data_IF_146725149759
#
_entry.id   IF_146725149759
#
_cell.length_a   1.000
_cell.length_b   1.000
_cell.length_c   1.000
_cell.angle_alpha   90.00
_cell.angle_beta   90.00
_cell.angle_gamma   90.00
#
_symmetry.space_group_name_H-M   'P 1'
#
loop_
_entity.id
_entity.type
_entity.pdbx_description
1 polymer ?
#
# COMPACT_ATOMS: atom_id res chain seq x y z
N UNK A 1 2.27 44.41 -13.94
CA UNK A 1 3.03 43.36 -15.07
C UNK A 1 2.37 41.87 -14.55
N UNK A 2 1.91 40.68 -14.25
CA UNK A 2 1.99 39.72 -13.64
C UNK A 2 2.76 38.50 -13.59
N UNK A 3 4.04 38.31 -12.80
CA UNK A 3 4.99 37.26 -12.54
C UNK A 3 4.52 36.64 -11.14
N UNK A 4 3.45 36.35 -11.13
CA UNK A 4 3.58 35.50 -9.55
C UNK A 4 2.62 34.20 -9.48
N UNK A 5 2.66 33.29 -10.58
CA UNK A 5 1.60 31.89 -10.68
C UNK A 5 2.48 31.26 -11.80
N UNK A 6 3.49 30.92 -11.32
CA UNK A 6 3.84 29.63 -12.84
C UNK A 6 4.66 28.53 -12.03
N UNK A 7 5.00 28.24 -11.05
CA UNK A 7 5.18 27.08 -10.24
C UNK A 7 4.42 26.22 -9.38
N UNK A 8 2.79 26.16 -9.80
CA UNK A 8 2.26 24.90 -8.96
C UNK A 8 1.87 23.73 -10.26
N UNK A 9 2.50 22.92 -10.77
CA UNK A 9 2.03 21.93 -11.01
C UNK A 9 0.28 21.10 -10.45
N UNK A 10 -0.36 20.84 -11.16
CA UNK A 10 -1.23 20.38 -10.20
C UNK A 10 -1.15 19.50 -9.45
N UNK A 11 -1.57 19.57 -8.44
CA UNK A 11 -1.12 19.10 -7.17
C UNK A 11 -2.51 17.80 -6.62
N UNK A 12 -3.21 17.24 -8.06
CA UNK A 12 -4.08 16.62 -7.88
C UNK A 12 -4.12 15.14 -8.64
N UNK A 13 -3.35 14.58 -8.44
CA UNK A 13 -2.86 12.54 -9.18
C UNK A 13 -4.11 12.09 -8.17
N UNK A 14 -5.39 11.99 -8.61
CA UNK A 14 -5.50 10.54 -8.43
C UNK A 14 -6.26 9.95 -7.22
N UNK A 15 -6.63 10.45 -6.29
CA UNK A 15 -7.05 9.67 -5.23
C UNK A 15 -7.99 8.63 -5.34
N UNK A 16 -7.51 7.93 -5.19
CA UNK A 16 -8.82 6.40 -5.71
C UNK A 16 -7.80 5.39 -4.92
N UNK A 17 -6.55 5.65 -4.52
CA UNK A 17 -6.14 4.51 -3.64
C UNK A 17 -5.61 4.88 -2.56
N UNK A 18 -5.87 6.10 -1.96
CA UNK A 18 -4.97 6.98 -0.79
C UNK A 18 -3.60 7.79 -1.33
N UNK A 19 -3.54 8.93 -1.63
CA UNK A 19 -2.71 9.60 -1.76
C UNK A 19 -1.35 9.73 -1.18
N UNK A 20 -0.92 8.68 0.12
CA UNK A 20 0.41 8.72 0.19
C UNK A 20 1.14 7.36 -0.42
N UNK A 21 1.98 7.95 -0.73
CA UNK A 21 2.91 6.55 -1.09
C UNK A 21 3.24 6.16 0.39
N UNK A 22 3.74 6.87 1.38
CA UNK A 22 3.97 5.64 2.64
C UNK A 22 3.25 4.91 3.18
N UNK A 23 1.78 5.02 2.73
CA UNK A 23 0.69 4.36 3.57
C UNK A 23 0.90 2.84 2.56
N UNK A 24 0.67 2.59 1.19
CA UNK A 24 1.33 1.68 0.06
C UNK A 24 2.76 1.09 0.85
N UNK A 25 3.83 1.78 1.03
CA UNK A 25 4.87 1.22 2.01
C UNK A 25 4.52 0.57 3.53
N UNK A 26 3.39 1.16 4.06
CA UNK A 26 3.47 0.21 5.20
C UNK A 26 2.10 -0.93 5.03
N UNK A 27 1.12 -1.07 3.20
CA UNK A 27 0.85 -2.11 3.38
C UNK A 27 2.02 -3.15 2.78
N UNK A 28 2.97 -2.94 2.10
CA UNK A 28 3.71 -3.34 1.54
C UNK A 28 4.64 -4.18 2.79
N UNK A 29 4.86 -3.36 3.67
CA UNK A 29 5.78 -3.71 4.70
C UNK A 29 5.10 -5.23 5.67
N UNK A 30 3.61 -5.02 5.82
CA UNK A 30 2.84 -5.88 6.60
C UNK A 30 2.51 -7.21 6.06
N UNK A 31 2.38 -7.06 4.86
CA UNK A 31 2.31 -8.09 4.11
C UNK A 31 3.21 -8.94 3.83
N UNK A 32 4.54 -8.43 4.06
CA UNK A 32 5.82 -9.09 3.38
C UNK A 32 5.59 -9.55 5.00
N UNK A 33 6.36 -9.14 5.83
CA UNK A 33 6.78 -9.67 7.35
C UNK A 33 5.65 -10.84 7.52
N UNK A 34 4.16 -10.47 7.76
CA UNK A 34 3.24 -11.70 7.58
C UNK A 34 3.10 -12.58 6.66
N UNK A 35 3.81 -12.81 5.18
CA UNK A 35 3.99 -13.94 4.45
C UNK A 35 5.09 -14.70 4.97
N UNK A 36 6.40 -13.66 5.33
CA UNK A 36 7.22 -14.62 5.52
C UNK A 36 7.29 -15.11 7.28
N UNK A 37 6.90 -14.48 8.19
CA UNK A 37 6.41 -15.09 9.01
C UNK A 37 5.28 -16.62 9.02
N UNK A 38 4.47 -16.53 8.07
CA UNK A 38 3.15 -17.76 7.60
C UNK A 38 4.36 -18.75 7.40
N UNK A 39 5.40 -18.75 6.44
CA UNK A 39 5.65 -19.50 5.44
C UNK A 39 6.87 -19.89 6.71
N UNK A 40 7.39 -19.64 7.57
CA UNK A 40 8.68 -19.92 8.49
C UNK A 40 7.93 -20.53 9.57
N UNK A 41 6.52 -20.12 9.92
CA UNK A 41 6.13 -21.06 10.92
C UNK A 41 5.59 -22.34 10.03
N UNK A 42 5.40 -22.09 9.06
CA UNK A 42 4.55 -23.29 8.49
C UNK A 42 5.37 -24.66 7.48
N UNK A 43 6.39 -24.08 6.97
CA UNK A 43 6.97 -24.35 5.70
C UNK A 43 6.52 -24.34 4.51
N UNK A 44 4.95 -23.77 4.48
CA UNK A 44 4.32 -24.14 3.36
C UNK A 44 3.72 -22.95 2.77
N UNK A 45 4.55 -23.03 1.30
CA UNK A 45 4.75 -21.18 0.84
C UNK A 45 3.55 -20.94 0.04
N UNK A 46 2.41 -22.08 0.06
CA UNK A 46 1.35 -21.91 -0.74
C UNK A 46 0.40 -21.58 0.58
N UNK A 47 0.62 -21.62 1.73
CA UNK A 47 -0.19 -21.00 3.03
C UNK A 47 0.48 -19.46 3.21
N UNK A 48 1.62 -19.65 2.85
CA UNK A 48 2.20 -17.98 3.01
C UNK A 48 1.39 -17.01 2.17
N UNK A 49 2.13 -17.50 0.72
CA UNK A 49 1.29 -16.62 -0.31
C UNK A 49 -0.61 -16.27 -0.21
N UNK A 50 -1.07 -17.36 0.45
CA UNK A 50 -2.76 -17.02 0.53
C UNK A 50 -2.95 -16.35 1.38
N UNK A 51 -2.00 -15.99 2.31
CA UNK A 51 -2.17 -15.16 3.82
C UNK A 51 -1.56 -14.02 3.52
N UNK A 52 -0.63 -13.75 2.97
CA UNK A 52 -0.08 -12.28 2.02
C UNK A 52 -0.95 -11.55 1.61
N UNK A 53 -1.99 -12.42 0.55
CA UNK A 53 -2.61 -12.07 -0.58
C UNK A 53 -3.97 -11.52 0.26
N UNK A 54 -4.58 -12.33 1.31
CA UNK A 54 -5.40 -12.06 1.80
C UNK A 54 -5.04 -10.60 3.02
N UNK A 55 -4.17 -10.66 3.41
CA UNK A 55 -3.40 -9.73 4.29
C UNK A 55 -3.22 -7.75 3.55
N UNK A 56 -3.21 -8.21 2.01
CA UNK A 56 -2.61 -7.17 1.44
C UNK A 56 -3.98 -6.52 0.94
N UNK A 57 -5.09 -7.52 0.53
CA UNK A 57 -6.48 -6.88 0.35
C UNK A 57 -7.05 -6.32 0.75
N UNK A 58 -6.65 -6.63 2.39
CA UNK A 58 -7.33 -6.25 3.79
C UNK A 58 -6.98 -4.67 3.61
N UNK A 59 -5.47 -4.72 3.36
CA UNK A 59 -4.84 -3.45 3.95
C UNK A 59 -5.11 -2.75 3.18
N UNK A 60 -5.16 -2.55 1.73
CA UNK A 60 -5.13 -2.21 0.49
C UNK A 60 -7.06 -1.49 0.11
N UNK A 61 -7.98 -2.60 1.15
CA UNK A 61 -9.30 -1.81 1.45
C UNK A 61 -9.44 -0.88 2.42
N UNK A 62 -8.67 -0.92 3.49
CA UNK A 62 -8.70 -0.15 4.31
C UNK A 62 -8.14 1.25 4.28
N UNK A 63 -7.04 1.18 3.52
CA UNK A 63 -6.50 2.62 2.35
C UNK A 63 -7.39 3.28 2.14
N UNK A 64 -8.08 2.26 1.16
CA UNK A 64 -9.25 2.73 -0.14
C UNK A 64 -10.27 3.64 0.60
N UNK A 65 -10.60 3.06 1.65
CA UNK A 65 -11.92 3.60 2.17
C UNK A 65 -11.40 4.72 3.66
N UNK A 66 -10.81 4.75 3.96
CA UNK A 66 -9.68 5.89 4.95
C UNK A 66 -10.04 7.14 3.89
#
# INVERSE_FOLDING_TARGET
MDRAVKHQPPKWGFVLLGGDWVEWLIVGLLTMVATLGVGLLTASVVGALFAGVLIFLVSATVVAVL
#
